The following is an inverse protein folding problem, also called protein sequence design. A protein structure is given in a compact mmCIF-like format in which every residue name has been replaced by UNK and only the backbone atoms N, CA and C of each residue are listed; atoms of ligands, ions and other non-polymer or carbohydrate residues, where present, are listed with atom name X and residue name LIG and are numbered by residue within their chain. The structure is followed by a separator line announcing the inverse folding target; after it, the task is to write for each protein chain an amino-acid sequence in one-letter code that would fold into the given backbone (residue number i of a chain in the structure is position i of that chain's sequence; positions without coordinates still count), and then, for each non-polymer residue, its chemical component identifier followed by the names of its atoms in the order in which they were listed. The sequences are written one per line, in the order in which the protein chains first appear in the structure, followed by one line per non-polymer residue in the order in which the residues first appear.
data_IF_609761777195
#
_entry.id   IF_609761777195
#
_cell.length_a   1.000
_cell.length_b   1.000
_cell.length_c   1.000
_cell.angle_alpha   90.00
_cell.angle_beta   90.00
_cell.angle_gamma   90.00
#
_symmetry.space_group_name_H-M   'P 1'
#
loop_
_entity.id
_entity.type
_entity.pdbx_description
1 polymer ?
#
# COMPACT_ATOMS: atom_id res chain seq x y z
N UNK A 1 0.48 8.95 1.99
CA UNK A 1 0.64 7.89 1.10
C UNK A 1 -0.59 7.31 0.28
N UNK A 2 -0.72 7.25 -1.19
CA UNK A 2 -1.41 7.10 -2.36
C UNK A 2 -1.58 5.93 -2.63
N UNK A 3 -2.38 5.16 -2.45
CA UNK A 3 -2.13 3.72 -2.85
C UNK A 3 -3.53 3.44 -4.02
N UNK A 4 -3.06 2.76 -5.29
CA UNK A 4 -3.93 2.92 -6.50
C UNK A 4 -3.81 1.46 -6.53
N UNK A 5 -4.89 0.46 -6.81
CA UNK A 5 -4.73 -0.74 -7.08
C UNK A 5 -6.58 -1.32 -7.72
N UNK A 6 -6.43 -2.09 -8.33
CA UNK A 6 -7.37 -2.33 -9.21
C UNK A 6 -8.73 -2.98 -8.23
N UNK A 7 -9.91 -2.18 -9.15
CA UNK A 7 -11.12 -2.66 -7.76
C UNK A 7 -10.92 -4.28 -7.32
N UNK A 8 -10.98 -4.96 -8.25
CA UNK A 8 -11.07 -6.28 -7.75
C UNK A 8 -10.08 -6.74 -6.25
N UNK A 9 -8.83 -6.32 -6.14
CA UNK A 9 -8.19 -6.83 -5.55
C UNK A 9 -8.45 -5.88 -3.91
N UNK A 10 -9.87 -4.91 -4.07
CA UNK A 10 -10.52 -4.10 -3.18
C UNK A 10 -11.61 -4.74 -2.43
N UNK A 11 -11.67 -5.88 -3.12
CA UNK A 11 -12.90 -6.91 -2.70
C UNK A 11 -12.86 -7.60 -1.56
N UNK A 12 -14.37 -7.28 -0.75
CA UNK A 12 -14.49 -8.09 0.42
C UNK A 12 -13.46 -6.80 2.00
N UNK A 13 -13.12 -5.95 1.35
CA UNK A 13 -13.20 -4.95 2.59
C UNK A 13 -14.15 -4.25 3.26
N UNK A 14 -13.42 -4.20 4.43
CA UNK A 14 -14.96 -4.02 5.96
C UNK A 14 -15.69 -2.55 4.91
N UNK A 15 -15.23 -1.79 4.66
CA UNK A 15 -15.15 -0.06 3.95
C UNK A 15 -16.30 -0.49 3.28
N UNK A 16 -16.40 -1.43 2.50
CA UNK A 16 -17.92 -1.53 1.61
C UNK A 16 -18.98 -2.12 2.30
N UNK A 17 -19.02 -2.59 3.51
CA UNK A 17 -20.24 -3.09 4.15
C UNK A 17 -21.28 -1.62 4.47
N UNK A 18 -20.69 -0.84 5.00
CA UNK A 18 -21.36 0.39 4.95
C UNK A 18 -21.39 1.52 3.57
N UNK A 19 -20.89 1.37 2.83
CA UNK A 19 -20.35 2.32 1.35
C UNK A 19 -21.66 1.59 0.82
N UNK A 20 -21.76 3.17 -0.18
CA UNK A 20 -22.54 3.62 -1.58
C UNK A 20 -21.61 2.67 -2.58
N UNK A 21 -20.54 2.47 -2.41
CA UNK A 21 -19.48 2.55 -3.51
C UNK A 21 -19.39 1.01 -3.90
N UNK A 22 -19.90 0.85 -5.41
CA UNK A 22 -20.42 -0.57 -5.92
C UNK A 22 -18.81 -0.78 -6.38
N UNK A 23 -18.17 -1.39 -6.46
CA UNK A 23 -16.57 -2.04 -6.74
C UNK A 23 -16.69 -2.14 -8.22
N UNK A 24 -17.75 -2.67 -9.03
CA UNK A 24 -17.57 -3.75 -10.40
C UNK A 24 -18.05 -2.43 -11.25
N UNK A 25 -18.59 -1.46 -10.88
CA UNK A 25 -19.38 -0.41 -11.51
C UNK A 25 -18.23 0.72 -11.93
N UNK A 26 -16.98 0.99 -10.89
CA UNK A 26 -15.62 1.53 -11.33
C UNK A 26 -15.64 1.57 -12.53
N UNK A 27 -15.23 2.55 -13.80
CA UNK A 27 -15.05 2.68 -15.17
C UNK A 27 -14.12 3.67 -15.16
N UNK A 28 -13.31 4.52 -14.15
CA UNK A 28 -12.07 5.37 -14.31
C UNK A 28 -11.95 5.37 -12.77
N UNK A 29 -10.17 5.61 -12.85
CA UNK A 29 -9.30 6.02 -11.54
C UNK A 29 -10.73 6.68 -10.51
N UNK A 30 -10.97 6.49 -9.34
CA UNK A 30 -11.72 6.84 -7.84
C UNK A 30 -11.25 6.70 -7.22
N UNK A 31 -10.97 7.82 -6.08
CA UNK A 31 -11.03 7.55 -4.68
C UNK A 31 -11.70 7.54 -4.23
N UNK A 32 -11.62 6.19 -3.36
CA UNK A 32 -12.86 5.47 -2.67
C UNK A 32 -12.57 5.71 -1.40
N UNK A 33 -11.48 5.56 -0.19
CA UNK A 33 -10.96 6.17 0.84
C UNK A 33 -9.66 7.78 0.91
N UNK A 34 -10.38 8.11 1.79
CA UNK A 34 -9.50 9.53 2.24
C UNK A 34 -8.92 9.76 3.87
N UNK A 35 -8.15 9.67 4.31
CA UNK A 35 -8.46 9.56 5.88
C UNK A 35 -6.98 9.28 6.41
N UNK A 36 -6.89 9.26 7.99
CA UNK A 36 -5.78 8.22 8.74
C UNK A 36 -5.55 7.38 7.99
N UNK A 37 -4.02 6.85 8.76
CA UNK A 37 -3.36 5.56 8.28
C UNK A 37 -4.28 4.49 9.26
N UNK A 38 -4.61 5.32 10.82
CA UNK A 38 -5.86 4.58 11.20
C UNK A 38 -7.20 3.65 11.47
N UNK A 39 -7.79 4.65 10.31
CA UNK A 39 -8.59 4.63 10.24
C UNK A 39 -8.63 3.74 8.94
N UNK A 40 -7.93 4.15 7.97
CA UNK A 40 -7.62 3.29 6.85
C UNK A 40 -7.39 1.35 7.38
N UNK A 41 -6.30 1.16 8.12
CA UNK A 41 -5.86 0.12 8.86
C UNK A 41 -7.49 -0.43 8.92
N UNK A 42 -8.01 0.46 9.98
CA UNK A 42 -9.25 -0.20 10.31
C UNK A 42 -10.33 -0.81 9.15
N UNK A 43 -10.42 -0.25 8.30
CA UNK A 43 -11.40 -0.51 7.06
C UNK A 43 -11.39 -1.07 6.14
N UNK A 44 -9.65 -1.45 6.18
CA UNK A 44 -9.22 -1.88 4.52
C UNK A 44 -7.43 -3.00 5.17
N UNK A 45 -7.82 -3.66 6.20
CA UNK A 45 -6.56 -4.88 7.32
C UNK A 45 -5.79 -4.96 6.10
N UNK A 46 -6.38 -5.87 4.93
CA UNK A 46 -5.94 -7.00 4.29
C UNK A 46 -4.54 -5.77 2.94
N UNK A 47 -5.03 -4.49 3.04
CA UNK A 47 -4.78 -4.32 1.57
C UNK A 47 -3.46 -2.57 2.21
N UNK A 48 -4.08 -2.48 3.14
CA UNK A 48 -3.09 -1.41 3.73
C UNK A 48 -2.05 -1.45 4.35
N UNK A 49 -1.08 -2.48 4.73
CA UNK A 49 0.39 -2.47 4.99
C UNK A 49 1.00 -1.86 4.89
N UNK A 50 1.23 -1.36 3.83
CA UNK A 50 2.24 -0.51 3.27
C UNK A 50 2.42 0.89 4.47
N UNK A 51 0.68 1.07 4.19
CA UNK A 51 0.96 2.98 5.06
C UNK A 51 0.46 2.40 6.60
N UNK A 52 0.38 1.27 7.23
CA UNK A 52 0.79 1.02 8.39
C UNK A 52 2.10 0.71 8.59
N UNK A 53 3.09 0.28 7.99
CA UNK A 53 4.62 0.28 8.06
C UNK A 53 5.05 1.30 8.44
N UNK A 54 4.56 2.39 7.38
CA UNK A 54 5.01 3.69 7.14
C UNK A 54 4.58 4.66 8.29
N UNK A 55 3.00 4.43 8.54
CA UNK A 55 3.04 4.82 9.82
C UNK A 55 3.69 4.73 11.40
N UNK A 56 4.27 3.76 11.72
CA UNK A 56 4.99 2.59 12.72
C UNK A 56 6.52 3.18 12.25
N UNK A 57 6.70 3.65 11.16
CA UNK A 57 8.70 3.98 10.76
C UNK A 57 8.63 5.32 11.04
N UNK A 58 7.53 6.51 10.72
CA UNK A 58 7.05 8.12 10.65
C UNK A 58 6.47 8.50 11.55
N UNK A 59 5.62 9.23 11.56
CA UNK A 59 4.86 10.72 12.12
C UNK A 59 3.66 9.78 12.96
N UNK A 60 3.22 8.14 12.87
CA UNK A 60 2.45 7.74 13.93
C UNK A 60 1.00 7.83 12.86
N UNK A 61 0.40 6.75 13.30
CA UNK A 61 -1.15 6.39 12.33
C UNK A 61 -1.97 7.63 12.39
N UNK A 62 -1.97 8.48 13.28
CA UNK A 62 -3.03 9.75 13.53
C UNK A 62 -2.56 10.72 12.23
N UNK A 63 -1.00 10.61 12.22
CA UNK A 63 -0.60 11.55 11.24
C UNK A 63 -0.54 11.15 9.53
N UNK A 64 -0.17 10.14 9.98
CA UNK A 64 -0.14 9.52 8.32
C UNK A 64 -1.38 9.68 7.45
N UNK A 65 -1.02 10.68 6.47
CA UNK A 65 -2.47 10.41 5.62
C UNK A 65 -2.44 9.74 4.57
N UNK A 66 -3.62 9.11 4.19
CA UNK A 66 -3.93 8.22 3.47
C UNK A 66 -4.82 8.17 2.67
N UNK A 67 -4.73 7.48 0.86
CA UNK A 67 -5.84 7.85 0.18
C UNK A 67 -5.80 6.48 -0.94
N UNK A 68 -7.07 6.07 -0.92
CA UNK A 68 -6.75 4.56 -2.19
C UNK A 68 -7.63 4.99 -2.89
N UNK A 69 -7.09 4.58 -3.94
CA UNK A 69 -7.77 4.68 -5.60
C UNK A 69 -8.13 3.27 -6.12
N UNK A 70 -9.32 3.25 -6.64
CA UNK A 70 -9.55 1.79 -7.42
C UNK A 70 -9.30 2.46 -9.11
N UNK A 71 -8.37 2.13 -9.59
CA UNK A 71 -8.53 2.20 -10.27
C UNK A 71 -9.10 0.67 -11.52
N UNK A 72 -9.60 1.08 -12.49
CA UNK A 72 -10.19 -0.40 -13.57
C UNK A 72 -8.76 -0.63 -14.40
N UNK A 73 -8.14 0.68 -15.37
CA UNK A 73 -7.53 0.48 -16.27
C UNK A 73 -6.12 -0.31 -15.91
N UNK A 74 -5.47 -0.19 -14.53
CA UNK A 74 -4.25 -0.75 -13.95
C UNK A 74 -3.98 -2.20 -13.69
N UNK A 75 -3.00 -3.08 -13.84
CA UNK A 75 -2.87 -4.16 -13.25
C UNK A 75 -1.92 -4.48 -12.14
N UNK A 76 -1.05 -3.10 -11.92
CA UNK A 76 -0.17 -2.86 -10.84
C UNK A 76 -0.64 -2.32 -9.62
N UNK A 77 0.05 -3.10 -8.24
CA UNK A 77 0.07 -2.30 -6.86
C UNK A 77 0.86 -1.07 -6.60
N UNK A 78 0.49 0.03 -7.08
CA UNK A 78 1.25 1.50 -6.84
C UNK A 78 0.80 1.99 -6.06
N UNK A 79 2.33 1.99 -5.17
CA UNK A 79 2.46 3.25 -3.84
C UNK A 79 3.07 4.54 -4.17
N UNK A 80 2.49 5.77 -3.76
CA UNK A 80 3.16 7.16 -3.84
C UNK A 80 3.58 7.55 -2.70
N UNK A 81 4.58 7.70 -2.27
CA UNK A 81 4.76 8.27 -0.67
C UNK A 81 5.17 9.32 -0.76
N UNK A 82 4.87 10.60 0.08
CA UNK A 82 4.96 11.63 0.22
C UNK A 82 5.65 11.92 1.66
N UNK A 83 6.86 12.15 1.70
CA UNK A 83 7.58 12.52 3.41
C UNK A 83 8.28 14.40 3.15
N UNK A 84 7.57 15.14 3.95
CA UNK A 84 7.91 16.41 4.37
C UNK A 84 8.19 16.79 5.16
N UNK A 85 9.58 17.31 5.65
CA UNK A 85 9.97 17.98 6.90
C UNK A 85 10.65 19.05 6.38
N UNK A 86 11.27 19.46 7.98
CA UNK A 86 11.59 21.13 7.73
C UNK A 86 13.46 20.35 6.67
N UNK A 87 13.85 19.66 6.66
CA UNK A 87 15.30 19.50 6.26
C UNK A 87 14.99 18.54 4.24
N UNK A 88 13.40 19.00 3.81
CA UNK A 88 13.27 18.81 2.64
C UNK A 88 11.88 17.73 1.96
N UNK A 89 11.93 17.64 1.05
CA UNK A 89 10.70 16.71 0.57
C UNK A 89 11.43 15.59 -0.30
N UNK A 90 11.02 14.33 -0.09
CA UNK A 90 10.87 12.92 -0.23
C UNK A 90 9.71 12.46 -0.97
N UNK A 91 9.59 11.92 -2.45
CA UNK A 91 8.87 11.57 -2.95
C UNK A 91 9.15 9.91 -3.51
N UNK A 92 8.37 8.81 -3.22
CA UNK A 92 8.77 7.72 -3.73
C UNK A 92 7.79 6.83 -4.21
N UNK A 93 7.52 6.66 -5.62
CA UNK A 93 6.67 5.22 -6.52
C UNK A 93 6.99 4.44 -6.79
N UNK A 94 6.41 3.49 -5.93
CA UNK A 94 6.59 1.82 -5.95
C UNK A 94 5.24 1.69 -7.07
N UNK A 95 5.74 0.96 -8.32
CA UNK A 95 4.79 -0.21 -9.03
C UNK A 95 5.27 -1.79 -9.18
N UNK A 96 4.40 -2.08 -7.88
CA UNK A 96 4.61 -3.38 -7.70
C UNK A 96 3.23 -4.42 -9.11
N UNK A 97 4.38 -5.47 -9.61
CA UNK A 97 3.61 -6.42 -10.03
C UNK A 97 3.03 -7.38 -9.02
N UNK A 98 1.51 -7.34 -9.25
CA UNK A 98 1.05 -9.41 -8.44
C UNK A 98 1.36 -9.95 -8.86
N UNK A 99 2.05 -10.83 -7.20
CA UNK A 99 2.53 -12.22 -7.85
C UNK A 99 1.61 -13.23 -8.48
N UNK A 100 2.58 -14.23 -9.65
CA UNK A 100 1.47 -14.93 -10.06
C UNK A 100 1.04 -15.90 -9.16
N UNK A 101 1.06 -16.34 -8.42
CA UNK A 101 0.36 -17.26 -7.14
C UNK A 101 -0.73 -16.82 -6.52
N UNK A 102 -0.27 -15.56 -6.36
CA UNK A 102 -1.67 -14.75 -5.30
C UNK A 102 -1.11 -13.77 -5.76
N UNK A 103 -2.13 -13.24 -6.76
CA UNK A 103 -2.64 -11.89 -6.76
C UNK A 103 -2.72 -10.37 -5.97
N UNK A 104 -3.33 -10.85 -4.67
CA UNK A 104 -3.78 -9.86 -3.67
C UNK A 104 -2.27 -9.42 -2.93
N UNK A 105 -1.16 -10.16 -3.34
CA UNK A 105 0.08 -9.83 -2.74
C UNK A 105 1.15 -9.39 -4.21
N UNK A 106 1.98 -8.57 -3.18
CA UNK A 106 2.97 -8.09 -4.44
C UNK A 106 4.49 -8.74 -4.00
N UNK A 107 4.78 -9.46 -5.36
CA UNK A 107 6.35 -10.39 -5.24
C UNK A 107 7.21 -9.63 -4.89
N UNK A 108 7.22 -8.43 -4.49
CA UNK A 108 8.72 -7.37 -3.88
C UNK A 108 8.54 -7.82 -2.23
N UNK A 109 7.63 -7.82 -1.79
CA UNK A 109 6.85 -8.16 -0.32
C UNK A 109 7.85 -9.61 -0.15
N UNK A 110 7.54 -10.58 -1.47
CA UNK A 110 7.97 -11.88 -0.73
C UNK A 110 9.82 -11.98 -0.79
N UNK A 111 10.13 -11.04 -1.94
CA UNK A 111 11.25 -11.24 -2.48
C UNK A 111 12.24 -10.25 -1.14
N UNK A 112 11.30 -8.89 -0.08
CA UNK A 112 12.02 -8.41 0.82
C UNK A 112 12.23 -8.99 1.96
N UNK A 113 11.29 -10.12 1.64
CA UNK A 113 11.37 -11.49 3.45
C UNK A 113 12.34 -12.51 3.06
N UNK A 114 12.74 -13.23 1.77
CA UNK A 114 13.82 -13.33 1.55
C UNK A 114 15.49 -12.87 1.75
N UNK A 115 15.26 -11.87 0.93
CA UNK A 115 16.56 -10.37 1.50
C UNK A 115 16.88 -10.60 3.36
N UNK A 116 15.43 -10.03 3.97
CA UNK A 116 15.90 -10.04 5.06
C UNK A 116 16.59 -11.29 5.72
N UNK A 117 16.25 -12.60 5.39
CA UNK A 117 16.34 -13.86 5.86
C UNK A 117 18.39 -13.67 5.73
N UNK A 118 18.46 -13.85 4.45
CA UNK A 118 19.48 -13.37 3.83
C UNK A 118 20.65 -12.55 4.69
N UNK A 119 20.36 -11.42 4.68
CA UNK A 119 21.12 -10.53 5.72
C UNK A 119 21.59 -11.17 7.44
N UNK A 120 20.60 -12.02 8.11
CA UNK A 120 20.89 -12.72 8.87
C UNK A 120 22.30 -14.43 8.87
N UNK A 121 22.06 -14.86 7.17
CA UNK A 121 22.44 -16.04 7.44
C UNK A 121 23.95 -15.76 6.22
N UNK A 122 24.04 -14.66 6.26
CA UNK A 122 25.22 -14.92 5.04
C UNK A 122 26.28 -13.45 5.68
N UNK A 123 27.44 -13.90 5.31
CA UNK A 123 28.34 -12.51 5.37
C UNK A 123 28.81 -11.60 4.72
N UNK A 124 27.47 -11.28 3.31
CA UNK A 124 27.79 -10.92 2.27
C UNK A 124 27.54 -9.31 1.81
N UNK A 125 27.82 -8.49 1.22
CA UNK A 125 27.40 -7.10 1.27
C UNK A 125 26.59 -6.99 1.59
N UNK A 126 25.60 -6.18 2.82
CA UNK A 126 24.67 -5.44 2.96
C UNK A 126 24.67 -4.07 2.06
N UNK A 127 23.42 -3.47 1.65
CA UNK A 127 23.18 -2.40 0.95
C UNK A 127 21.32 -2.11 2.11
N UNK A 128 21.94 -0.59 3.01
CA UNK A 128 20.30 -0.47 3.12
C UNK A 128 20.56 -0.94 4.91
N UNK A 129 19.58 -0.98 5.82
CA UNK A 129 19.57 -1.69 6.79
C UNK A 129 18.86 -2.62 6.84
#
# INVERSE_FOLDING_TARGET
ITTTKHPRSLKGAKFFENSNIDLDSIDAPNIIFEGSARDAVSLFPANINVAALVSLSGIGSDKTNVKIIADPNTDKNTHHIEAIGKSGKMTFTIENMPDPENPKTSRLAILSAIETLRQYCSDDIQIGT
#
